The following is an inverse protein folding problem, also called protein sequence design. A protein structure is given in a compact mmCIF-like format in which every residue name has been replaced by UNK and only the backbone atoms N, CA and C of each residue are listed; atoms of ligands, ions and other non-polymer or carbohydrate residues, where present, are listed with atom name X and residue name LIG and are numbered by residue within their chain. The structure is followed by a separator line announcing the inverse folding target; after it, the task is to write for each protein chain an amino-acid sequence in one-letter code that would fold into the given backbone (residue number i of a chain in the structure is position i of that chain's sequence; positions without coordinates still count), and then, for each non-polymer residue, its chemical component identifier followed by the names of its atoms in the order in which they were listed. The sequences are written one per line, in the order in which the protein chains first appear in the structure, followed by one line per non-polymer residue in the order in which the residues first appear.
data_IF_911536448433
#
_entry.id   IF_911536448433
#
_cell.length_a   1.000
_cell.length_b   1.000
_cell.length_c   1.000
_cell.angle_alpha   90.00
_cell.angle_beta   90.00
_cell.angle_gamma   90.00
#
_symmetry.space_group_name_H-M   'P 1'
#
loop_
_entity.id
_entity.type
_entity.pdbx_description
1 polymer ?
#
# COMPACT_ATOMS: atom_id res chain seq x y z
N UNK A 1 16.94 -8.79 -20.76
CA UNK A 1 16.31 -6.76 -20.45
C UNK A 1 17.22 -7.26 -18.94
N UNK A 2 17.31 -5.55 -19.09
CA UNK A 2 17.82 -5.50 -17.67
C UNK A 2 16.89 -5.31 -16.38
N UNK A 3 16.71 -5.97 -15.49
CA UNK A 3 15.69 -5.94 -14.19
C UNK A 3 15.48 -4.55 -13.70
N UNK A 4 14.77 -3.78 -14.46
CA UNK A 4 13.97 -2.71 -13.66
C UNK A 4 13.71 -3.34 -12.05
N UNK A 5 14.24 -2.43 -10.67
CA UNK A 5 13.74 -2.49 -9.70
C UNK A 5 12.09 -2.27 -9.53
N UNK A 6 11.29 -4.02 -9.63
CA UNK A 6 10.15 -3.95 -9.44
C UNK A 6 9.87 -2.90 -7.77
N UNK A 7 9.33 -1.71 -8.23
CA UNK A 7 8.68 -1.12 -6.94
C UNK A 7 7.08 -1.00 -6.86
N UNK A 8 7.09 -1.19 -5.65
CA UNK A 8 5.66 -1.24 -4.98
C UNK A 8 4.60 -0.49 -5.66
N UNK A 9 3.45 -0.87 -6.14
CA UNK A 9 2.81 0.48 -6.65
C UNK A 9 1.27 0.64 -5.73
N UNK A 10 1.31 1.87 -5.91
CA UNK A 10 0.11 2.39 -4.51
C UNK A 10 -0.79 3.27 -5.26
N UNK A 11 -1.87 3.23 -4.86
CA UNK A 11 -3.04 3.48 -5.42
C UNK A 11 -4.27 4.06 -4.29
N UNK A 12 -4.22 4.98 -4.28
CA UNK A 12 -5.21 6.77 -3.59
C UNK A 12 -6.35 6.36 -3.95
N UNK A 13 -7.76 5.94 -3.42
CA UNK A 13 -8.96 6.24 -3.76
C UNK A 13 -9.47 7.61 -2.59
N UNK A 14 -9.74 8.87 -3.20
CA UNK A 14 -10.55 9.83 -2.26
C UNK A 14 -11.81 9.53 -2.24
N UNK A 15 -12.44 9.36 -0.87
CA UNK A 15 -13.54 9.48 -0.45
C UNK A 15 -14.16 10.51 0.00
N UNK A 16 -15.57 10.68 0.04
CA UNK A 16 -16.71 11.97 0.38
C UNK A 16 -17.03 11.73 1.53
N UNK A 17 -17.27 10.54 2.01
CA UNK A 17 -17.72 10.07 3.54
C UNK A 17 -15.86 10.26 4.27
N UNK A 18 -14.74 10.70 3.89
CA UNK A 18 -13.26 10.49 4.37
C UNK A 18 -12.99 9.36 4.74
N UNK A 19 -13.31 8.40 3.86
CA UNK A 19 -13.33 6.94 4.02
C UNK A 19 -12.29 6.47 2.88
N UNK A 20 -11.20 6.96 2.39
CA UNK A 20 -10.12 6.73 1.78
C UNK A 20 -9.96 5.30 1.73
N UNK A 21 -9.29 5.10 0.67
CA UNK A 21 -8.77 3.59 0.33
C UNK A 21 -8.11 3.56 0.01
N UNK A 22 -6.86 3.00 0.20
CA UNK A 22 -5.70 2.32 -0.20
C UNK A 22 -5.37 1.09 -0.65
N UNK A 23 -4.82 1.24 -2.07
CA UNK A 23 -4.22 -0.08 -2.70
C UNK A 23 -3.01 -1.02 -2.76
N UNK A 24 -2.20 -1.30 -2.16
CA UNK A 24 -0.88 -1.65 -2.92
C UNK A 24 -0.61 -2.80 -3.08
N UNK A 25 0.16 -2.96 -4.05
CA UNK A 25 0.67 -3.74 -4.73
C UNK A 25 2.73 -4.51 -4.26
N UNK A 26 2.63 -5.27 -3.75
CA UNK A 26 3.74 -5.70 -3.75
C UNK A 26 5.04 -5.70 -4.87
N UNK A 27 4.55 -6.65 -5.21
CA UNK A 27 5.04 -7.37 -6.95
C UNK A 27 4.38 -7.59 -8.42
N UNK A 28 3.39 -6.66 -8.20
CA UNK A 28 2.61 -6.38 -9.76
C UNK A 28 3.17 -7.63 -10.83
N UNK A 29 1.98 -8.50 -11.50
CA UNK A 29 2.18 -9.28 -12.41
C UNK A 29 3.29 -10.93 -11.95
N UNK A 30 3.54 -10.85 -10.46
CA UNK A 30 4.53 -11.89 -10.05
C UNK A 30 3.71 -12.81 -9.05
N UNK A 31 4.00 -14.06 -9.49
CA UNK A 31 3.11 -15.43 -8.04
C UNK A 31 4.49 -15.98 -7.39
N UNK A 32 4.10 -15.48 -6.70
CA UNK A 32 4.93 -16.04 -5.51
C UNK A 32 4.01 -15.99 -3.94
N UNK A 33 4.83 -16.29 -2.80
CA UNK A 33 4.14 -16.21 -1.58
C UNK A 33 4.60 -14.79 -0.78
N UNK A 34 3.55 -14.09 -0.43
CA UNK A 34 3.44 -12.67 0.50
C UNK A 34 3.26 -12.43 1.61
N UNK A 35 3.16 -11.73 2.55
CA UNK A 35 2.94 -11.71 3.63
C UNK A 35 3.06 -10.06 3.88
N UNK A 36 1.97 -9.77 4.60
CA UNK A 36 1.87 -8.47 4.64
C UNK A 36 1.98 -8.32 6.65
N UNK A 37 2.62 -7.06 6.81
CA UNK A 37 3.43 -6.68 7.67
C UNK A 37 2.74 -5.25 8.64
N UNK A 38 2.44 -5.25 9.66
CA UNK A 38 2.44 -3.46 10.00
C UNK A 38 3.76 -3.51 11.22
N UNK A 39 4.53 -2.43 11.14
CA UNK A 39 5.74 -2.48 11.86
C UNK A 39 5.65 -0.85 12.58
N UNK A 40 5.86 -0.43 14.16
CA UNK A 40 6.18 0.54 14.70
C UNK A 40 7.19 1.46 13.98
N UNK A 41 8.08 1.20 13.16
CA UNK A 41 9.22 1.56 13.19
C UNK A 41 9.48 1.24 11.96
N UNK A 42 10.23 2.39 10.82
CA UNK A 42 10.85 1.88 9.34
C UNK A 42 11.67 0.94 9.68
N UNK A 43 12.28 0.48 10.05
CA UNK A 43 13.66 -1.12 9.75
C UNK A 43 13.14 -2.10 10.88
N UNK A 44 12.04 -2.03 11.63
CA UNK A 44 12.09 -3.05 12.56
C UNK A 44 10.85 -4.03 11.78
N UNK A 45 11.05 -5.50 12.23
CA UNK A 45 10.30 -6.60 12.05
C UNK A 45 8.59 -6.04 12.93
N UNK A 46 8.01 -5.90 11.93
CA UNK A 46 6.34 -5.70 11.72
C UNK A 46 5.32 -7.32 12.27
N UNK A 47 4.63 -7.06 13.25
CA UNK A 47 3.60 -7.78 13.38
C UNK A 47 2.90 -8.09 11.76
N UNK A 48 2.54 -9.64 11.50
CA UNK A 48 1.88 -10.31 10.22
C UNK A 48 0.42 -9.29 10.32
N UNK A 49 0.05 -8.95 9.57
CA UNK A 49 -1.49 -8.93 9.34
C UNK A 49 -2.17 -10.10 8.66
N UNK A 50 -2.86 -11.02 9.60
CA UNK A 50 -3.54 -12.17 9.64
C UNK A 50 -4.57 -12.23 8.42
N UNK A 51 -4.01 -13.39 7.72
CA UNK A 51 -4.94 -14.02 6.26
C UNK A 51 -4.51 -12.72 4.97
N UNK A 52 -3.55 -11.56 5.37
CA UNK A 52 -3.15 -10.87 4.29
C UNK A 52 -2.04 -11.56 3.89
N UNK A 53 -2.19 -12.05 2.88
CA UNK A 53 -1.20 -13.57 1.94
C UNK A 53 -1.30 -13.15 0.71
N UNK A 54 -1.27 -11.97 -0.04
CA UNK A 54 -2.10 -11.65 -1.45
C UNK A 54 -1.05 -10.80 -1.69
N UNK A 55 -0.56 -10.81 -3.31
CA UNK A 55 0.26 -10.19 -3.87
C UNK A 55 -0.02 -7.94 -3.50
N UNK A 56 -1.59 -7.80 -3.42
CA UNK A 56 -2.13 -6.79 -2.81
C UNK A 56 -2.80 -6.55 -1.49
N UNK A 57 -2.86 -5.65 -0.95
CA UNK A 57 -4.05 -5.07 0.15
C UNK A 57 -3.99 -4.08 0.10
N UNK A 58 -5.63 -3.98 0.32
CA UNK A 58 -6.47 -2.89 0.74
C UNK A 58 -6.71 -2.07 2.06
N UNK A 59 -6.61 -1.19 2.10
CA UNK A 59 -6.80 -0.94 3.57
C UNK A 59 -7.92 0.38 3.70
N UNK A 60 -8.72 1.15 3.88
CA UNK A 60 -9.60 1.93 4.22
C UNK A 60 -8.90 2.83 5.26
N UNK A 61 -9.11 4.26 5.21
CA UNK A 61 -8.65 4.96 6.36
C UNK A 61 -9.56 4.84 7.74
N UNK A 62 -10.69 4.12 7.40
CA UNK A 62 -11.66 3.50 8.72
C UNK A 62 -10.71 2.54 9.40
N UNK A 63 -10.41 1.31 8.45
CA UNK A 63 -9.83 0.19 9.03
C UNK A 63 -8.47 0.51 9.76
N UNK A 64 -7.95 1.31 9.26
CA UNK A 64 -6.23 1.92 9.79
C UNK A 64 -6.82 2.75 11.09
N UNK A 65 -7.79 4.11 11.35
CA UNK A 65 -8.12 4.34 12.38
C UNK A 65 -8.61 2.70 13.27
N UNK A 66 -9.66 1.75 13.16
CA UNK A 66 -10.21 1.13 14.13
C UNK A 66 -8.91 -0.01 14.22
N UNK A 67 -7.77 -0.52 13.66
CA UNK A 67 -6.48 -0.94 13.89
C UNK A 67 -5.49 -0.73 14.63
N UNK A 68 -5.47 0.77 14.87
CA UNK A 68 -4.80 1.89 15.48
C UNK A 68 -3.48 1.67 14.53
N UNK A 69 -3.58 1.71 13.19
CA UNK A 69 -2.42 1.31 12.19
C UNK A 69 -1.72 2.78 11.73
N UNK A 70 -2.62 4.04 12.21
CA UNK A 70 -2.09 5.14 11.77
C UNK A 70 -1.22 5.50 12.56
N UNK A 71 0.01 6.50 11.86
CA UNK A 71 1.56 6.59 11.89
C UNK A 71 2.43 5.27 12.21
N UNK A 72 2.04 4.43 11.49
CA UNK A 72 2.49 3.04 11.51
C UNK A 72 2.74 2.73 9.95
N UNK A 73 3.76 1.79 9.97
CA UNK A 73 4.51 1.33 8.36
C UNK A 73 3.82 0.09 8.07
N UNK A 74 3.43 0.31 7.07
CA UNK A 74 3.22 -1.28 6.40
C UNK A 74 4.21 -1.60 5.34
N UNK A 75 4.21 -3.17 5.01
CA UNK A 75 5.32 -3.33 4.10
C UNK A 75 4.94 -4.95 3.96
N UNK A 76 5.21 -5.75 2.74
CA UNK A 76 5.15 -6.90 2.43
C UNK A 76 6.27 -8.16 2.27
N UNK A 77 6.74 -8.84 2.68
CA UNK A 77 7.57 -9.89 2.90
C UNK A 77 7.06 -10.55 1.42
N UNK A 78 7.79 -11.09 0.47
CA UNK A 78 7.87 -11.84 -0.48
C UNK A 78 9.35 -12.91 -0.99
N UNK A 79 8.74 -14.13 -1.08
CA UNK A 79 9.69 -15.63 -1.78
C UNK A 79 10.24 -15.16 -3.37
N UNK A 80 11.49 -14.37 -3.47
CA UNK A 80 12.10 -14.12 -4.58
C UNK A 80 12.99 -15.56 -4.86
N UNK A 81 11.90 -16.15 -5.88
CA UNK A 81 12.11 -17.17 -6.59
C UNK A 81 13.93 -17.72 -6.97
N UNK A 82 14.31 -16.63 -7.80
CA UNK A 82 15.74 -16.63 -8.11
C UNK A 82 16.84 -16.51 -7.26
N UNK A 83 16.74 -16.04 -5.91
CA UNK A 83 17.79 -15.75 -5.00
C UNK A 83 17.38 -17.14 -3.78
N UNK A 84 16.04 -17.72 -3.96
CA UNK A 84 15.48 -18.91 -2.72
C UNK A 84 15.36 -17.88 -1.66
N UNK A 85 14.96 -17.16 -0.97
CA UNK A 85 15.44 -15.62 -0.13
C UNK A 85 13.96 -15.04 0.10
N UNK A 86 13.29 -14.77 1.11
CA UNK A 86 12.52 -13.86 1.19
C UNK A 86 13.30 -12.36 1.05
N UNK A 87 12.48 -11.54 0.40
CA UNK A 87 13.07 -10.11 0.13
C UNK A 87 11.66 -9.34 0.41
N UNK A 88 12.01 -7.79 0.99
CA UNK A 88 10.69 -7.59 1.81
C UNK A 88 10.69 -5.41 0.42
N UNK A 89 9.67 -5.29 0.53
CA UNK A 89 8.90 -4.02 -0.54
C UNK A 89 9.74 -2.80 0.34
N UNK A 90 9.41 -1.72 -0.12
CA UNK A 90 9.48 -0.58 1.22
C UNK A 90 8.61 -0.50 2.37
N UNK A 91 8.80 0.43 2.93
CA UNK A 91 7.51 0.78 4.18
C UNK A 91 7.32 2.11 3.83
N UNK A 92 5.90 1.44 4.10
CA UNK A 92 5.02 2.59 3.58
C UNK A 92 4.38 3.27 5.23
N UNK A 93 4.62 4.49 5.48
CA UNK A 93 3.65 4.93 7.22
C UNK A 93 2.33 5.25 6.31
N UNK A 94 1.49 4.94 7.07
CA UNK A 94 -0.09 4.95 6.93
C UNK A 94 -0.41 6.12 7.82
N UNK A 95 -1.81 6.75 6.54
CA UNK A 95 -2.34 8.10 7.48
C UNK A 95 -3.46 7.66 7.40
N UNK A 96 -4.72 8.48 7.81
CA UNK A 96 -5.92 8.58 7.68
C UNK A 96 -6.71 9.22 6.65
N UNK A 97 -5.89 10.10 5.74
CA UNK A 97 -6.27 10.31 4.36
C UNK A 97 -5.31 10.33 3.02
N UNK A 98 -5.37 10.67 2.22
CA UNK A 98 -4.31 10.16 0.85
C UNK A 98 -3.12 11.17 0.59
N UNK A 99 -4.31 12.66 1.21
CA UNK A 99 -3.42 14.45 1.42
C UNK A 99 -2.39 14.16 2.48
N UNK A 100 -2.72 13.70 3.27
CA UNK A 100 -1.83 13.26 4.60
C UNK A 100 -0.74 12.65 4.05
N UNK A 101 -0.95 11.61 4.08
CA UNK A 101 0.31 10.52 3.05
C UNK A 101 1.38 11.26 1.83
N UNK A 102 0.69 11.55 1.31
CA UNK A 102 1.35 12.99 0.23
C UNK A 102 2.19 13.68 0.78
N UNK A 103 1.67 14.67 1.78
CA UNK A 103 2.31 15.78 2.70
C UNK A 103 3.65 14.74 3.40
N UNK A 104 3.56 13.69 3.91
CA UNK A 104 4.36 12.98 4.01
C UNK A 104 5.97 12.17 3.50
N UNK A 105 5.22 12.45 1.77
CA UNK A 105 6.17 11.89 0.93
C UNK A 105 5.85 11.18 0.24
N UNK A 106 4.64 10.30 0.42
CA UNK A 106 4.07 8.92 0.46
C UNK A 106 3.76 9.58 -1.08
N UNK A 107 4.84 9.03 -2.84
CA UNK A 107 4.57 8.53 -4.42
C UNK A 107 3.75 7.35 -4.44
N UNK A 108 2.23 8.32 -4.67
CA UNK A 108 1.61 7.02 -5.58
C UNK A 108 1.35 6.95 -6.99
N UNK A 109 1.01 5.98 -7.95
CA UNK A 109 1.14 5.72 -8.87
C UNK A 109 -0.02 6.59 -9.66
N UNK A 110 -0.92 6.26 -9.13
CA UNK A 110 -2.32 7.39 -9.35
C UNK A 110 -3.49 7.49 -8.19
N UNK A 111 -3.96 8.41 -8.07
CA UNK A 111 -4.87 9.09 -7.38
C UNK A 111 -6.34 9.22 -7.92
N UNK A 112 -7.04 8.89 -7.41
CA UNK A 112 -8.69 8.54 -8.02
C UNK A 112 -9.60 9.11 -6.40
N UNK A 113 -11.06 9.22 -6.94
CA UNK A 113 -12.13 9.89 -6.26
C UNK A 113 -13.13 9.18 -6.67
N UNK A 114 -14.39 8.88 -5.91
CA UNK A 114 -15.43 8.38 -6.43
C UNK A 114 -16.59 9.74 -6.64
N UNK A 115 -17.22 9.60 -7.58
CA UNK A 115 -18.02 10.46 -8.07
C UNK A 115 -19.53 10.13 -7.47
N UNK A 116 -20.58 11.15 -8.15
CA UNK A 116 -21.87 11.09 -6.67
C UNK A 116 -22.58 9.55 -6.87
N UNK A 117 -22.03 8.76 -8.03
CA UNK A 117 -22.68 7.60 -8.28
C UNK A 117 -21.72 6.09 -7.76
N UNK A 118 -20.32 6.67 -7.20
CA UNK A 118 -19.58 5.60 -6.57
C UNK A 118 -18.90 4.98 -7.97
N UNK A 119 -18.86 5.71 -8.68
CA UNK A 119 -17.73 5.44 -9.81
C UNK A 119 -16.35 6.15 -9.45
N UNK A 120 -15.44 5.49 -10.14
CA UNK A 120 -13.93 5.45 -10.08
C UNK A 120 -13.41 6.36 -11.45
N UNK A 121 -13.17 7.82 -10.66
CA UNK A 121 -12.91 8.82 -11.85
C UNK A 121 -11.51 9.00 -11.41
N UNK A 122 -10.46 9.56 -11.96
CA UNK A 122 -9.09 9.38 -12.01
C UNK A 122 -8.99 10.74 -12.10
N UNK A 123 -8.03 11.41 -11.22
CA UNK A 123 -7.55 13.12 -10.93
C UNK A 123 -6.36 12.65 -11.96
N UNK A 124 -6.24 13.45 -12.92
CA UNK A 124 -5.65 13.66 -13.94
C UNK A 124 -4.24 14.57 -13.09
N UNK A 125 -3.20 13.59 -12.68
CA UNK A 125 -1.97 14.26 -12.37
C UNK A 125 -1.63 14.79 -13.36
N UNK A 126 -1.29 16.06 -13.51
CA UNK A 126 -0.04 16.08 -14.88
C UNK A 126 1.39 15.86 -14.18
N UNK A 127 1.48 15.26 -14.86
CA UNK A 127 2.94 14.62 -14.60
C UNK A 127 4.47 16.12 -15.03
#
# INVERSE_FOLDING_TARGET
MLDGVIKMKKYGVKSKNNNDIFIFHALPKKITKFQWYISEKSNEIGKVIEGEIYESITLSTKLIAEKMYDGKYLYCKYLDKNKNSYEKTEYIKLDLTVDSMVNEGIIFDDISEFDEQGNIVSLITNK
#
